data_IF_708647908467
#
_entry.id   IF_708647908467
#
_cell.length_a   1.000
_cell.length_b   1.000
_cell.length_c   1.000
_cell.angle_alpha   90.00
_cell.angle_beta   90.00
_cell.angle_gamma   90.00
#
_symmetry.space_group_name_H-M   'P 1'
#
loop_
_entity.id
_entity.type
_entity.pdbx_description
1 polymer ?
#
# COMPACT_ATOMS: atom_id res chain seq x y z
N UNK A 1 -23.40 16.22 1.54
CA UNK A 1 -23.91 15.05 1.51
C UNK A 1 -24.58 14.78 0.48
N UNK A 2 -24.76 13.39 -0.10
CA UNK A 2 -25.14 12.68 -1.07
C UNK A 2 -26.67 12.95 -1.18
N UNK A 3 -27.32 13.62 -1.91
CA UNK A 3 -29.37 13.44 -1.63
C UNK A 3 -29.59 12.18 -1.81
N UNK A 4 -30.24 12.47 -0.79
CA UNK A 4 -31.15 10.81 0.03
C UNK A 4 -31.57 10.14 -0.66
N UNK A 5 -32.11 10.94 -1.82
CA UNK A 5 -32.70 9.73 -3.23
C UNK A 5 -31.94 8.90 -3.91
N UNK A 6 -30.66 9.41 -4.09
CA UNK A 6 -29.42 9.00 -4.88
C UNK A 6 -28.97 7.97 -4.09
N UNK A 7 -28.76 7.93 -2.37
CA UNK A 7 -28.52 7.33 -1.69
C UNK A 7 -29.22 5.73 -1.96
N UNK A 8 -30.69 5.85 -1.88
CA UNK A 8 -31.55 5.22 -2.09
C UNK A 8 -31.64 3.94 -3.07
N UNK A 9 -31.48 4.79 -4.15
CA UNK A 9 -31.20 3.94 -5.21
C UNK A 9 -30.21 3.10 -5.80
N UNK A 10 -28.98 3.78 -5.10
CA UNK A 10 -27.62 3.14 -5.03
C UNK A 10 -28.06 1.74 -3.93
N UNK A 11 -28.15 1.76 -3.07
CA UNK A 11 -28.88 0.88 -1.79
C UNK A 11 -29.49 -0.47 -2.69
N UNK A 12 -30.45 -0.13 -3.60
CA UNK A 12 -31.47 -1.07 -3.80
C UNK A 12 -30.77 -1.84 -5.14
N UNK A 13 -30.09 -0.83 -5.89
CA UNK A 13 -28.96 -1.75 -6.78
C UNK A 13 -27.81 -2.51 -6.49
N UNK A 14 -26.89 -2.29 -4.77
CA UNK A 14 -26.11 -2.88 -4.71
C UNK A 14 -26.50 -3.79 -3.64
N UNK A 15 -27.86 -3.60 -3.24
CA UNK A 15 -28.39 -5.22 -2.24
C UNK A 15 -28.28 -4.83 -0.57
N UNK A 16 -28.11 -3.50 -0.16
CA UNK A 16 -27.51 -2.52 1.42
C UNK A 16 -26.46 -2.22 1.53
N UNK A 17 -26.51 -1.25 2.64
CA UNK A 17 -26.03 0.04 3.09
C UNK A 17 -24.30 -0.77 3.24
N UNK A 18 -24.34 -1.84 3.55
CA UNK A 18 -22.89 -2.37 3.93
C UNK A 18 -22.20 -2.41 2.90
N UNK A 19 -23.05 -3.40 1.71
CA UNK A 19 -22.59 -3.44 0.32
C UNK A 19 -21.73 -2.18 -0.49
N UNK A 20 -23.01 -1.40 -0.01
CA UNK A 20 -22.55 0.38 -0.86
C UNK A 20 -21.22 0.58 -0.23
N UNK A 21 -21.25 0.56 1.01
CA UNK A 21 -19.98 1.41 1.35
C UNK A 21 -18.51 0.82 1.10
N UNK A 22 -18.84 -0.62 1.57
CA UNK A 22 -17.49 -1.64 1.25
C UNK A 22 -17.16 -1.23 -0.58
N UNK A 23 -18.25 -1.68 -1.43
CA UNK A 23 -18.30 -1.15 -2.90
C UNK A 23 -17.38 0.32 -3.30
N UNK A 24 -18.17 1.29 -2.41
CA UNK A 24 -17.62 2.43 -2.61
C UNK A 24 -15.92 2.78 -1.89
N UNK A 25 -16.00 1.86 -0.85
CA UNK A 25 -14.10 2.42 -0.04
C UNK A 25 -13.32 1.34 -1.35
N UNK A 26 -13.81 0.16 -1.94
CA UNK A 26 -12.84 -0.95 -2.45
C UNK A 26 -12.62 0.13 -3.91
N UNK A 27 -13.71 0.50 -4.36
CA UNK A 27 -13.16 1.01 -6.14
C UNK A 27 -12.97 2.53 -5.89
N UNK A 28 -12.83 3.16 -4.55
CA UNK A 28 -11.98 4.60 -4.28
C UNK A 28 -10.68 4.42 -4.09
N UNK A 29 -10.09 3.42 -3.35
CA UNK A 29 -8.95 2.90 -3.60
C UNK A 29 -8.16 2.30 -4.58
N UNK A 30 -8.77 1.68 -5.38
CA UNK A 30 -8.33 1.51 -7.58
C UNK A 30 -8.02 2.25 -7.75
N UNK A 31 -9.11 3.49 -7.80
CA UNK A 31 -9.08 4.94 -8.83
C UNK A 31 -7.99 5.58 -7.95
N UNK A 32 -7.39 6.09 -6.87
CA UNK A 32 -6.41 6.00 -5.97
C UNK A 32 -4.90 5.56 -6.16
N UNK A 33 -5.20 4.32 -7.04
CA UNK A 33 -3.81 3.40 -7.07
C UNK A 33 -3.88 3.41 -8.90
N UNK A 34 -4.47 4.32 -9.60
CA UNK A 34 -4.37 4.99 -11.07
C UNK A 34 -5.31 3.83 -11.56
N UNK A 35 -5.96 2.99 -11.18
CA UNK A 35 -7.01 2.11 -12.08
C UNK A 35 -7.98 3.46 -13.09
N UNK A 36 -7.91 2.84 -14.41
CA UNK A 36 -9.10 3.84 -14.98
C UNK A 36 -10.44 3.42 -14.69
N UNK A 37 -11.08 4.87 -14.98
CA UNK A 37 -12.65 4.77 -14.52
C UNK A 37 -12.89 4.17 -15.92
N UNK A 38 -14.24 3.21 -15.55
CA UNK A 38 -15.19 2.93 -16.46
C UNK A 38 -16.11 3.55 -16.96
N UNK A 39 -16.50 4.54 -16.90
CA UNK A 39 -16.89 5.74 -17.49
C UNK A 39 -16.58 6.70 -17.52
N UNK A 40 -16.89 7.50 -18.98
CA UNK A 40 -16.09 8.97 -19.49
C UNK A 40 -17.05 9.66 -18.14
N UNK A 41 -16.13 9.84 -17.42
CA UNK A 41 -17.14 11.50 -16.52
C UNK A 41 -16.35 13.30 -16.76
N UNK A 42 -17.09 14.14 -16.62
CA UNK A 42 -16.42 15.49 -16.63
C UNK A 42 -15.99 15.69 -14.88
N UNK A 43 -16.84 14.56 -14.53
CA UNK A 43 -16.49 14.92 -13.35
C UNK A 43 -15.00 14.51 -12.58
N UNK A 44 -14.82 15.74 -11.75
CA UNK A 44 -13.33 15.34 -11.24
C UNK A 44 -13.25 14.43 -9.75
N UNK A 45 -14.26 14.70 -9.47
CA UNK A 45 -14.28 13.63 -7.84
C UNK A 45 -14.36 12.41 -8.27
N UNK A 46 -13.56 11.37 -7.44
CA UNK A 46 -13.45 10.04 -7.26
C UNK A 46 -14.45 9.27 -6.92
N UNK A 47 -15.73 10.05 -6.06
CA UNK A 47 -16.56 10.06 -5.30
C UNK A 47 -17.75 9.83 -6.40
N UNK A 48 -17.75 10.98 -6.91
CA UNK A 48 -18.73 11.57 -8.64
C UNK A 48 -19.02 10.09 -9.58
N UNK A 49 -17.35 9.67 -9.87
CA UNK A 49 -17.01 8.54 -10.87
C UNK A 49 -17.78 7.14 -10.19
N UNK A 50 -17.24 6.74 -8.89
CA UNK A 50 -17.79 5.78 -8.32
C UNK A 50 -19.19 5.76 -8.11
N UNK A 51 -19.87 6.68 -8.30
CA UNK A 51 -21.17 6.48 -8.20
C UNK A 51 -22.13 6.53 -9.67
N UNK A 52 -21.36 7.06 -10.04
CA UNK A 52 -21.90 6.89 -11.84
C UNK A 52 -21.74 5.35 -12.22
N UNK A 53 -20.14 4.71 -11.99
CA UNK A 53 -20.51 3.42 -12.22
C UNK A 53 -21.19 2.32 -11.76
N UNK A 54 -21.33 2.68 -10.27
CA UNK A 54 -22.44 2.04 -9.76
C UNK A 54 -23.90 2.02 -10.32
N UNK A 55 -24.33 3.03 -10.99
CA UNK A 55 -25.63 3.58 -11.51
C UNK A 55 -25.57 2.76 -12.87
N UNK A 56 -24.44 3.33 -13.57
CA UNK A 56 -24.81 2.27 -14.65
C UNK A 56 -24.13 0.59 -14.88
N UNK A 57 -24.16 0.35 -13.50
CA UNK A 57 -23.76 -1.28 -12.96
C UNK A 57 -22.51 -1.84 -13.80
N UNK A 58 -22.10 -0.91 -13.89
CA UNK A 58 -20.19 -1.42 -13.97
C UNK A 58 -19.72 -1.87 -13.31
N UNK A 59 -19.69 -2.09 -11.92
CA UNK A 59 -18.83 -2.69 -11.21
C UNK A 59 -19.83 -3.30 -9.94
N UNK A 60 -19.57 -4.26 -9.32
CA UNK A 60 -20.25 -5.45 -8.27
C UNK A 60 -19.06 -5.71 -7.42
N UNK A 61 -19.47 -6.07 -6.38
CA UNK A 61 -18.78 -6.83 -5.31
C UNK A 61 -18.92 -8.04 -5.43
N UNK A 62 -17.61 -8.70 -6.42
CA UNK A 62 -17.47 -9.77 -6.64
C UNK A 62 -17.52 -10.98 -5.58
N UNK A 63 -18.36 -12.26 -5.58
CA UNK A 63 -18.44 -13.29 -4.13
C UNK A 63 -16.99 -13.60 -3.73
N UNK A 64 -17.14 -14.08 -2.49
CA UNK A 64 -15.95 -14.65 -1.85
C UNK A 64 -15.39 -15.86 -2.53
N UNK A 65 -14.88 -15.44 -3.61
CA UNK A 65 -13.69 -16.29 -4.89
C UNK A 65 -12.44 -15.66 -3.79
N UNK A 66 -11.50 -16.61 -3.42
CA UNK A 66 -10.21 -16.63 -2.75
C UNK A 66 -9.65 -15.51 -3.77
N UNK A 67 -9.80 -14.09 -3.32
CA UNK A 67 -9.38 -12.99 -3.71
C UNK A 67 -7.62 -12.75 -3.29
N UNK A 68 -6.89 -13.18 -3.78
CA UNK A 68 -5.31 -13.45 -4.12
C UNK A 68 -4.77 -13.39 -2.37
N UNK A 69 -4.30 -14.62 -2.32
CA UNK A 69 -3.01 -14.93 -1.78
C UNK A 69 -1.84 -13.71 -2.01
N UNK A 70 -1.71 -13.01 -2.40
CA UNK A 70 -1.11 -12.21 -2.54
C UNK A 70 -0.44 -11.49 -2.12
N UNK A 71 -1.14 -10.86 -1.01
CA UNK A 71 -0.63 -9.90 0.34
C UNK A 71 -0.17 -11.31 1.35
N UNK A 72 -0.42 -12.56 1.48
CA UNK A 72 0.11 -12.97 2.64
C UNK A 72 1.52 -13.81 1.87
N UNK A 73 1.49 -14.13 0.83
CA UNK A 73 2.37 -14.70 -0.24
C UNK A 73 3.51 -13.90 -0.54
N UNK A 74 3.15 -12.35 -0.91
CA UNK A 74 4.36 -11.63 -0.98
C UNK A 74 5.43 -11.32 0.61
N UNK A 75 4.02 -11.15 1.86
CA UNK A 75 4.59 -10.78 3.20
C UNK A 75 5.67 -12.32 3.69
N UNK A 76 5.15 -13.39 2.93
CA UNK A 76 6.13 -14.93 3.35
C UNK A 76 6.88 -14.72 2.16
N UNK A 77 7.30 -14.03 1.09
CA UNK A 77 8.28 -13.90 0.16
C UNK A 77 9.54 -13.67 0.99
N UNK A 78 8.87 -12.10 1.67
CA UNK A 78 10.04 -11.33 2.56
C UNK A 78 10.38 -11.93 3.50
N UNK A 79 9.82 -12.50 4.08
CA UNK A 79 9.79 -13.76 5.42
C UNK A 79 10.62 -14.89 5.33
N UNK A 80 10.59 -15.15 3.84
CA UNK A 80 11.27 -16.40 3.33
C UNK A 80 12.53 -16.63 2.57
N UNK A 81 13.00 -15.32 2.61
CA UNK A 81 13.89 -14.85 1.43
C UNK A 81 15.60 -14.87 2.45
N UNK A 82 16.59 -16.36 2.13
CA UNK A 82 17.50 -16.47 2.64
C UNK A 82 17.95 -15.03 2.77
N UNK A 83 18.91 -14.34 3.87
CA UNK A 83 19.80 -13.35 4.16
C UNK A 83 20.71 -13.24 3.12
N UNK A 84 20.33 -11.79 2.25
CA UNK A 84 21.20 -12.15 0.65
C UNK A 84 22.91 -12.24 1.22
N UNK A 85 23.51 -12.97 0.83
CA UNK A 85 24.96 -13.23 1.45
C UNK A 85 26.12 -11.77 0.96
N UNK A 86 26.28 -10.90 1.85
CA UNK A 86 26.30 -9.50 2.02
C UNK A 86 25.86 -8.72 2.87
N UNK A 87 24.58 -9.17 3.18
CA UNK A 87 24.48 -8.37 4.70
C UNK A 87 24.34 -9.34 5.37
N UNK A 88 25.67 -8.78 6.12
CA UNK A 88 26.17 -9.04 7.52
C UNK A 88 25.48 -7.94 8.30
N UNK A 89 24.53 -8.21 9.37
CA UNK A 89 23.56 -7.83 10.05
C UNK A 89 24.73 -7.74 11.05
N UNK A 90 25.32 -6.14 11.02
CA UNK A 90 26.05 -5.48 11.88
C UNK A 90 25.58 -4.97 13.52
N UNK A 91 25.84 -6.22 14.20
CA UNK A 91 25.19 -6.16 15.53
C UNK A 91 26.02 -5.11 16.17
N UNK A 92 25.41 -4.46 17.50
CA UNK A 92 25.93 -3.78 18.36
C UNK A 92 27.03 -3.38 18.71
N UNK A 93 27.57 -4.73 18.80
CA UNK A 93 29.01 -5.11 19.26
C UNK A 93 29.73 -5.39 17.49
N UNK A 94 29.33 -5.30 17.07
CA UNK A 94 30.22 -4.97 15.42
C UNK A 94 30.25 -3.39 15.24
N UNK A 95 29.91 -2.95 15.37
CA UNK A 95 29.09 -1.64 15.35
C UNK A 95 30.16 -0.50 15.94
N UNK A 96 30.58 -1.22 17.60
CA UNK A 96 31.55 -0.07 18.66
C UNK A 96 32.93 -0.72 17.76
N UNK A 97 33.08 -2.00 17.62
CA UNK A 97 34.69 -2.41 17.43
C UNK A 97 34.97 -1.91 15.73
N UNK A 98 34.03 -1.29 15.26
CA UNK A 98 34.23 -0.84 13.93
C UNK A 98 34.66 0.86 14.11
N UNK A 99 33.68 1.44 15.16
CA UNK A 99 34.05 2.59 15.09
C UNK A 99 35.29 3.15 15.87
N UNK A 100 35.57 1.79 16.79
CA UNK A 100 36.79 1.81 17.61
C UNK A 100 37.99 1.95 16.80
N UNK A 101 37.92 1.38 15.79
CA UNK A 101 39.21 0.91 14.43
C UNK A 101 39.51 1.85 14.06
N UNK A 102 38.31 2.61 13.40
CA UNK A 102 38.09 4.13 13.04
C UNK A 102 38.48 5.16 13.23
N UNK A 103 38.40 5.05 14.88
CA UNK A 103 39.09 6.35 15.78
C UNK A 103 40.05 6.63 15.84
N UNK A 104 40.66 4.97 15.96
CA UNK A 104 42.57 4.35 16.68
C UNK A 104 43.26 5.16 15.45
N UNK A 105 42.14 4.74 13.81
CA UNK A 105 43.25 5.03 12.73
C UNK A 105 43.36 6.43 12.15
N UNK A 106 41.80 7.71 12.69
CA UNK A 106 41.83 8.51 12.40
C UNK A 106 43.04 9.11 13.38
N UNK A 107 43.29 8.55 14.55
CA UNK A 107 44.01 9.61 15.65
C UNK A 107 45.30 9.20 15.67
N UNK A 108 45.79 8.37 14.58
CA UNK A 108 47.40 7.36 13.93
C UNK A 108 47.65 8.87 12.98
N UNK A 109 46.70 8.67 12.06
CA UNK A 109 46.79 9.57 11.39
C UNK A 109 46.90 11.25 11.68
N UNK A 110 46.08 11.94 12.56
CA UNK A 110 46.07 13.03 13.15
C UNK A 110 47.66 13.20 14.29
N UNK A 111 48.04 12.47 14.57
CA UNK A 111 49.55 12.69 15.39
C UNK A 111 50.56 11.37 14.71
N UNK A 112 50.77 11.48 13.58
CA UNK A 112 51.81 11.18 13.77
C UNK A 112 53.19 11.67 14.64
N UNK A 113 53.63 10.52 15.52
CA UNK A 113 54.37 11.14 16.49
C UNK A 113 55.71 11.52 15.46
N UNK A 114 55.64 13.12 16.22
CA UNK A 114 57.01 13.40 16.26
C UNK A 114 58.62 12.58 16.81
N UNK A 115 58.98 11.96 15.53
CA UNK A 115 60.32 11.28 15.96
C UNK A 115 61.19 13.15 15.70
#
# INVERSE_FOLDING_TARGET
MLDTELEDQLIATVGGKLKLTSLMQKRMVELKRGAKPLVETDGTSLQAIVIQEILQKKIELAPRSECGSGFMEDARRVSDKPPEEGEKEIYGSDLKRIKEARIKELSAFLNPTKD
#
